data_IF_549654342276
#
_entry.id   IF_549654342276
#
_cell.length_a   1.000
_cell.length_b   1.000
_cell.length_c   1.000
_cell.angle_alpha   90.00
_cell.angle_beta   90.00
_cell.angle_gamma   90.00
#
_symmetry.space_group_name_H-M   'P 1'
#
loop_
_entity.id
_entity.type
_entity.pdbx_description
1 polymer ?
#
# COMPACT_ATOMS: atom_id res chain seq x y z
N UNK A 1 17.69 14.93 27.69
CA UNK A 1 17.26 14.04 26.28
C UNK A 1 16.95 12.88 27.38
N UNK A 2 15.55 12.62 27.21
CA UNK A 2 14.85 11.39 28.03
C UNK A 2 14.76 10.60 27.70
N UNK A 3 15.65 9.04 27.46
CA UNK A 3 15.54 8.00 26.23
C UNK A 3 14.32 7.15 27.76
N UNK A 4 12.93 7.35 27.09
CA UNK A 4 11.98 6.44 27.12
C UNK A 4 11.91 4.83 27.34
N UNK A 5 12.54 4.39 27.78
CA UNK A 5 12.64 2.64 28.02
C UNK A 5 10.97 2.34 27.68
N UNK A 6 11.27 2.23 26.14
CA UNK A 6 10.32 0.92 25.77
C UNK A 6 10.98 -0.31 25.56
N UNK A 7 9.81 -1.06 26.49
CA UNK A 7 10.34 -2.87 26.19
C UNK A 7 9.35 -2.83 25.23
N UNK A 8 9.51 -2.52 23.60
CA UNK A 8 9.22 -3.02 22.55
C UNK A 8 9.96 -4.33 22.45
N UNK A 9 9.49 -5.79 22.03
CA UNK A 9 10.34 -6.95 21.68
C UNK A 9 10.93 -6.30 20.98
N UNK A 10 12.70 -6.70 20.83
CA UNK A 10 13.40 -6.26 19.80
C UNK A 10 13.35 -6.51 18.31
N UNK A 11 12.66 -8.04 17.94
CA UNK A 11 12.58 -9.40 17.29
C UNK A 11 12.59 -7.63 15.80
N UNK A 12 13.30 -8.32 15.32
CA UNK A 12 13.36 -7.24 13.40
C UNK A 12 12.18 -6.97 12.89
N UNK A 13 11.40 -5.82 13.04
CA UNK A 13 10.82 -5.54 11.26
C UNK A 13 10.70 -6.62 10.55
N UNK A 14 10.12 -7.49 9.70
CA UNK A 14 10.09 -8.78 8.96
C UNK A 14 11.29 -8.36 7.59
N UNK A 15 12.34 -7.36 7.89
CA UNK A 15 13.42 -7.33 6.93
C UNK A 15 14.30 -8.14 7.41
N UNK A 16 14.86 -9.49 6.77
CA UNK A 16 15.70 -10.17 7.00
C UNK A 16 17.16 -10.24 6.74
N UNK A 17 17.78 -8.95 5.87
CA UNK A 17 19.00 -8.50 5.81
C UNK A 17 18.92 -7.30 4.83
N UNK A 18 19.43 -6.19 5.35
CA UNK A 18 19.51 -4.84 4.51
C UNK A 18 21.12 -4.90 4.08
N UNK A 19 21.13 -4.57 2.64
CA UNK A 19 22.04 -4.33 1.84
C UNK A 19 22.10 -2.96 1.38
N UNK A 20 21.17 -2.20 1.11
CA UNK A 20 21.28 -0.78 1.01
C UNK A 20 20.28 -0.37 1.51
N UNK A 21 20.22 0.87 1.93
CA UNK A 21 19.42 1.88 2.59
C UNK A 21 19.81 3.09 1.89
N UNK A 22 18.59 4.23 1.69
CA UNK A 22 18.52 5.72 1.59
C UNK A 22 19.25 6.42 2.89
N UNK A 23 20.59 6.89 2.47
CA UNK A 23 21.00 7.84 3.24
C UNK A 23 20.30 9.19 3.96
N UNK A 24 20.41 9.03 4.92
CA UNK A 24 19.28 10.10 5.75
C UNK A 24 17.81 9.82 5.35
N UNK A 25 17.17 8.31 4.82
CA UNK A 25 16.43 7.90 4.71
C UNK A 25 15.17 9.18 3.50
N UNK A 26 14.30 8.88 4.31
CA UNK A 26 12.98 9.31 2.99
C UNK A 26 11.90 10.30 3.69
N UNK A 27 11.45 11.21 3.52
CA UNK A 27 10.27 11.57 4.09
C UNK A 27 8.93 11.45 3.59
N UNK A 28 8.09 11.10 4.47
CA UNK A 28 6.72 10.46 4.30
C UNK A 28 5.64 11.68 3.91
N UNK A 29 5.27 11.27 3.09
CA UNK A 29 3.74 12.28 3.15
C UNK A 29 2.33 11.88 3.99
N UNK A 30 2.13 12.60 4.73
CA UNK A 30 0.85 12.21 5.37
C UNK A 30 -0.34 12.62 5.29
N UNK A 31 -0.47 13.37 4.33
CA UNK A 31 -1.47 13.74 3.65
C UNK A 31 -2.97 12.91 3.13
N UNK A 32 -1.96 11.99 2.74
CA UNK A 32 -3.10 10.39 2.11
C UNK A 32 -3.69 9.82 3.02
N UNK A 33 -2.83 10.02 4.51
CA UNK A 33 -2.82 8.86 5.50
C UNK A 33 -3.31 9.10 6.87
N UNK A 34 -3.67 10.46 6.62
CA UNK A 34 -4.28 11.27 7.98
C UNK A 34 -5.84 11.36 7.92
N UNK A 35 -6.21 10.61 9.17
CA UNK A 35 -7.57 10.18 9.32
C UNK A 35 -7.89 9.00 9.45
N UNK A 36 -7.34 8.17 8.62
CA UNK A 36 -7.23 6.56 8.20
C UNK A 36 -6.79 5.83 9.34
N UNK A 37 -5.18 6.62 9.65
CA UNK A 37 -4.74 5.53 10.48
C UNK A 37 -3.08 6.71 11.28
N UNK A 38 -3.28 6.25 12.34
CA UNK A 38 -2.70 7.36 13.29
C UNK A 38 -1.01 6.88 13.36
N UNK A 39 -0.69 5.73 12.94
CA UNK A 39 0.97 5.12 12.61
C UNK A 39 1.01 4.39 11.67
N UNK A 40 1.92 4.84 10.51
CA UNK A 40 1.90 3.80 9.50
C UNK A 40 2.94 2.79 9.88
N UNK A 41 3.10 1.41 9.93
CA UNK A 41 3.80 0.51 10.55
C UNK A 41 5.29 0.44 9.42
N UNK A 42 6.10 -0.13 9.60
CA UNK A 42 7.51 -0.24 8.82
C UNK A 42 6.73 -1.04 7.52
N UNK A 43 7.71 -2.09 6.46
CA UNK A 43 7.46 -3.05 5.58
C UNK A 43 6.40 -2.36 4.49
N UNK A 44 6.10 -0.96 4.72
CA UNK A 44 4.91 -0.52 3.24
C UNK A 44 6.23 -0.19 2.76
N UNK A 45 5.42 -0.55 1.29
CA UNK A 45 6.00 0.09 0.08
C UNK A 45 5.79 1.10 -0.35
N UNK A 46 6.88 2.54 -0.52
CA UNK A 46 6.64 3.99 -0.91
C UNK A 46 7.08 3.93 -2.40
N UNK A 47 6.29 5.33 -2.91
CA UNK A 47 6.90 5.67 -4.53
C UNK A 47 7.70 7.22 -4.01
N UNK A 48 7.78 7.65 -4.97
CA UNK A 48 8.42 8.96 -4.78
C UNK A 48 7.77 10.24 -5.89
N UNK A 49 7.38 11.14 -5.13
CA UNK A 49 6.84 11.90 -6.51
C UNK A 49 8.00 12.77 -6.71
N UNK A 50 7.35 14.01 -7.65
CA UNK A 50 8.13 15.09 -8.13
C UNK A 50 9.07 15.81 -7.24
N UNK A 51 8.28 16.07 -5.61
CA UNK A 51 8.65 17.47 -4.71
C UNK A 51 9.87 16.09 -4.49
N UNK A 52 10.29 14.79 -4.39
CA UNK A 52 11.00 13.76 -3.42
C UNK A 52 10.58 13.67 -2.02
N UNK A 53 9.16 13.62 -1.90
CA UNK A 53 8.13 13.26 -0.77
C UNK A 53 7.74 11.26 -1.21
N UNK A 54 8.11 10.71 -0.01
CA UNK A 54 7.10 9.54 -0.25
C UNK A 54 6.23 9.20 0.14
N UNK A 55 5.09 8.48 -0.77
CA UNK A 55 3.39 8.16 -0.38
C UNK A 55 3.59 6.68 -0.87
N UNK A 56 2.86 6.14 -0.08
CA UNK A 56 2.50 4.90 0.07
C UNK A 56 1.45 4.44 -0.84
N UNK A 57 2.30 3.15 -1.41
CA UNK A 57 1.21 2.31 -2.45
C UNK A 57 0.50 1.73 -2.01
N UNK A 58 -1.00 1.99 -1.94
CA UNK A 58 -2.24 1.51 -1.56
C UNK A 58 -2.21 0.21 -1.70
N UNK A 59 -2.62 -0.51 -1.22
CA UNK A 59 -3.08 -1.91 -1.73
C UNK A 59 -4.14 -2.61 -0.60
N UNK A 60 -4.98 -3.47 -1.24
CA UNK A 60 -6.22 -4.27 -0.68
C UNK A 60 -5.68 -5.29 -0.80
N UNK A 61 -6.41 -6.74 -0.29
CA UNK A 61 -6.78 -7.91 -0.45
C UNK A 61 -8.16 -8.00 -0.89
N UNK A 62 -8.29 -8.65 -2.13
CA UNK A 62 -9.84 -9.54 -2.24
C UNK A 62 -9.90 -10.76 -1.89
N UNK A 63 -11.58 -10.42 -0.61
CA UNK A 63 -11.69 -11.33 0.48
C UNK A 63 -12.63 -12.14 -0.32
N UNK A 64 -13.61 -11.59 -1.50
CA UNK A 64 -14.40 -12.58 -2.08
C UNK A 64 -14.45 -12.28 -3.49
N UNK A 65 -14.66 -13.41 -4.57
CA UNK A 65 -14.86 -12.96 -5.48
C UNK A 65 -16.14 -12.36 -6.28
N UNK A 66 -15.32 -11.65 -7.30
CA UNK A 66 -16.30 -10.42 -8.05
C UNK A 66 -16.37 -10.54 -9.31
N UNK A 67 -18.01 -10.57 -9.91
CA UNK A 67 -18.62 -10.92 -11.31
C UNK A 67 -17.64 -9.29 -11.91
N UNK A 68 -17.62 -9.53 -13.15
CA UNK A 68 -16.81 -8.40 -14.24
C UNK A 68 -17.65 -7.26 -14.09
N UNK A 69 -18.88 -7.69 -14.05
CA UNK A 69 -19.90 -6.20 -13.79
C UNK A 69 -19.97 -5.56 -12.25
N UNK A 70 -19.53 -6.24 -11.46
CA UNK A 70 -19.72 -5.90 -10.04
C UNK A 70 -19.14 -4.90 -9.76
N UNK A 71 -19.45 -4.03 -9.52
CA UNK A 71 -19.29 -2.64 -8.15
C UNK A 71 -18.69 -2.36 -7.02
N UNK A 72 -18.61 -3.45 -6.28
CA UNK A 72 -18.72 -4.16 -4.99
C UNK A 72 -17.73 -4.67 -4.77
N UNK A 73 -16.46 -4.16 -4.11
CA UNK A 73 -15.60 -5.30 -3.92
C UNK A 73 -15.64 -5.62 -2.76
N UNK A 74 -15.15 -6.92 -1.90
CA UNK A 74 -14.74 -7.28 -1.01
C UNK A 74 -13.38 -7.34 -0.51
N UNK A 75 -12.88 -6.45 0.56
CA UNK A 75 -11.42 -6.66 0.67
C UNK A 75 -11.03 -6.65 2.29
N UNK A 76 -9.80 -7.17 2.42
CA UNK A 76 -9.42 -7.42 4.05
C UNK A 76 -9.43 -6.12 4.25
N UNK A 77 -9.70 -6.18 5.69
CA UNK A 77 -9.39 -5.26 6.74
C UNK A 77 -8.02 -4.24 6.35
N UNK A 78 -8.15 -2.87 7.49
CA UNK A 78 -6.80 -2.27 7.33
C UNK A 78 -5.95 -1.61 5.85
N UNK A 79 -6.83 -1.65 5.08
CA UNK A 79 -6.78 -0.71 3.95
C UNK A 79 -6.58 0.51 3.70
N UNK A 80 -5.91 1.53 3.26
CA UNK A 80 -5.59 2.93 3.67
C UNK A 80 -6.31 3.65 2.29
N UNK A 81 -7.04 2.59 1.44
CA UNK A 81 -8.26 3.49 0.85
C UNK A 81 -8.95 4.63 1.28
N UNK A 82 -9.01 5.83 0.27
CA UNK A 82 -10.18 6.29 0.89
C UNK A 82 -11.01 6.80 -0.51
N UNK A 83 -12.64 7.35 0.01
CA UNK A 83 -13.59 7.59 -1.00
C UNK A 83 -12.63 8.72 -2.06
N UNK A 84 -13.07 8.60 -3.81
CA UNK A 84 -12.27 9.38 -4.33
C UNK A 84 -10.98 9.26 -4.69
N UNK A 85 -10.45 8.11 -4.49
CA UNK A 85 -9.24 7.62 -5.20
C UNK A 85 -9.86 6.71 -5.87
N UNK A 86 -8.94 6.65 -7.12
CA UNK A 86 -9.07 5.38 -8.13
C UNK A 86 -8.25 4.15 -7.83
N UNK A 87 -9.14 2.77 -8.12
CA UNK A 87 -8.51 1.73 -7.87
C UNK A 87 -7.95 1.00 -9.08
N UNK A 88 -7.34 0.00 -9.44
CA UNK A 88 -7.72 -1.60 -10.30
C UNK A 88 -7.10 -2.82 -9.64
N UNK A 89 -7.38 -3.78 -10.63
CA UNK A 89 -7.15 -4.80 -10.03
C UNK A 89 -6.07 -5.25 -10.45
N UNK A 90 -5.22 -5.71 -9.50
CA UNK A 90 -3.65 -5.65 -10.18
C UNK A 90 -2.58 -5.24 -10.56
N UNK A 91 -1.42 -4.85 -10.04
CA UNK A 91 -0.34 -4.01 -10.29
C UNK A 91 0.14 -4.33 -11.51
N UNK A 92 -0.41 -5.20 -12.30
CA UNK A 92 -0.03 -5.31 -13.66
C UNK A 92 -0.86 -4.13 -14.46
N UNK A 93 -1.33 -3.55 -14.31
CA UNK A 93 -2.01 -2.21 -14.42
C UNK A 93 -3.07 -3.16 -15.93
N UNK A 94 -3.28 -4.11 -16.64
CA UNK A 94 -4.21 -4.19 -17.58
C UNK A 94 -5.35 -4.03 -17.32
N UNK A 95 -6.20 -4.13 -15.87
CA UNK A 95 -7.18 -3.82 -15.95
C UNK A 95 -7.86 -2.59 -16.17
N UNK A 96 -9.18 -2.54 -16.16
CA UNK A 96 -9.87 -0.86 -16.12
C UNK A 96 -9.61 -0.58 -14.88
N UNK A 97 -9.65 0.49 -14.76
CA UNK A 97 -10.01 1.89 -13.04
C UNK A 97 -10.94 2.50 -13.38
N UNK A 98 -11.50 2.50 -11.50
CA UNK A 98 -12.56 3.61 -11.62
C UNK A 98 -12.25 3.71 -10.22
N UNK A 99 -13.15 5.12 -10.16
CA UNK A 99 -13.44 5.73 -8.59
C UNK A 99 -14.01 4.68 -7.49
N UNK A 100 -13.41 5.44 -6.48
CA UNK A 100 -14.47 4.88 -4.76
C UNK A 100 -15.39 5.30 -4.71
N UNK A 101 -16.17 5.25 -5.06
CA UNK A 101 -18.05 6.03 -3.99
C UNK A 101 -17.68 5.42 -3.03
N UNK A 102 -17.79 4.71 -2.57
CA UNK A 102 -18.17 4.37 -1.09
C UNK A 102 -17.17 3.04 -0.32
N UNK A 103 -16.84 3.42 0.97
CA UNK A 103 -16.03 2.36 1.71
C UNK A 103 -17.22 1.91 2.95
N UNK A 104 -17.49 1.00 3.14
CA UNK A 104 -18.49 0.08 3.77
C UNK A 104 -17.65 -0.65 4.83
N UNK A 105 -17.09 -0.50 6.17
CA UNK A 105 -16.39 -0.62 6.93
C UNK A 105 -17.42 -1.20 7.78
N UNK A 106 -18.48 -1.73 8.55
CA UNK A 106 -19.25 -2.03 9.62
C UNK A 106 -19.78 -3.85 9.50
N UNK A 107 -18.95 -4.36 8.77
CA UNK A 107 -18.40 -5.56 8.61
C UNK A 107 -17.17 -6.30 9.57
N UNK A 108 -17.52 -6.91 10.43
CA UNK A 108 -16.21 -7.10 11.44
C UNK A 108 -15.05 -7.94 10.70
N UNK A 109 -15.35 -8.84 9.38
CA UNK A 109 -14.36 -9.83 8.76
C UNK A 109 -13.79 -8.70 7.30
N UNK A 110 -14.24 -8.03 7.10
CA UNK A 110 -14.27 -7.43 5.71
C UNK A 110 -14.54 -6.16 5.52
N UNK A 111 -14.11 -5.00 4.26
CA UNK A 111 -14.41 -4.05 3.89
C UNK A 111 -15.24 -4.24 3.03
N UNK A 112 -16.26 -3.26 2.87
CA UNK A 112 -16.57 -3.50 1.03
C UNK A 112 -16.12 -2.40 0.66
N UNK A 113 -15.27 -2.14 -0.85
CA UNK A 113 -15.37 -1.02 -1.51
C UNK A 113 -16.62 -0.71 -2.73
N UNK A 114 -17.30 0.33 -2.62
CA UNK A 114 -17.78 0.10 -3.68
C UNK A 114 -17.30 1.38 -4.63
N UNK A 115 -17.30 0.66 -5.82
CA UNK A 115 -16.52 1.48 -6.88
C UNK A 115 -17.88 2.28 -8.17
N UNK A 116 -17.35 3.73 -8.71
CA UNK A 116 -18.57 4.25 -9.52
C UNK A 116 -18.79 3.79 -10.70
N UNK A 117 -17.92 1.98 -11.00
CA UNK A 117 -18.34 1.32 -12.43
C UNK A 117 -17.28 0.44 -12.02
N UNK A 118 -18.08 -1.00 -13.28
CA UNK A 118 -16.87 -2.14 -13.25
C UNK A 118 -15.42 -1.98 -13.50
N UNK A 119 -14.61 -2.57 -12.71
CA UNK A 119 -13.00 -2.84 -13.58
C UNK A 119 -12.90 -4.13 -13.80
N UNK A 120 -13.49 -5.02 -14.11
CA UNK A 120 -13.32 -6.72 -14.19
C UNK A 120 -13.29 -7.25 -12.97
N UNK A 121 -13.18 -8.77 -13.26
CA UNK A 121 -13.46 -9.73 -12.59
C UNK A 121 -12.14 -9.68 -11.36
N UNK A 122 -12.94 -9.63 -10.50
CA UNK A 122 -11.66 -9.90 -9.33
C UNK A 122 -11.85 -11.17 -8.49
N UNK A 123 -10.50 -12.05 -8.47
CA UNK A 123 -10.77 -13.12 -7.39
C UNK A 123 -10.37 -12.95 -6.24
N UNK A 124 -10.67 -13.98 -5.26
CA UNK A 124 -10.23 -14.00 -3.93
C UNK A 124 -8.88 -13.97 -4.43
N UNK A 125 -7.98 -13.22 -2.92
CA UNK A 125 -6.56 -13.20 -2.79
C UNK A 125 -5.76 -12.02 -3.89
N UNK A 126 -6.61 -11.78 -4.93
CA UNK A 126 -5.92 -10.34 -5.95
C UNK A 126 -6.28 -9.53 -5.33
N UNK A 127 -5.13 -8.22 -5.40
CA UNK A 127 -4.36 -6.94 -5.13
C UNK A 127 -5.30 -6.02 -5.88
N UNK A 128 -6.03 -5.38 -4.81
CA UNK A 128 -6.73 -3.81 -5.70
C UNK A 128 -5.03 -2.79 -5.07
N UNK A 129 -5.02 -2.16 -6.07
CA UNK A 129 -4.31 -1.06 -6.37
C UNK A 129 -4.34 0.22 -6.56
N UNK A 130 -3.83 1.24 -6.09
CA UNK A 130 -4.20 2.79 -5.79
C UNK A 130 -3.75 3.54 -7.51
N UNK A 131 -4.43 3.62 -8.30
CA UNK A 131 -4.32 4.26 -9.56
C UNK A 131 -3.89 6.10 -9.55
N UNK A 132 -3.86 6.50 -10.68
CA UNK A 132 -4.22 8.31 -10.71
C UNK A 132 -5.55 8.62 -10.71
N UNK A 133 -6.22 7.71 -11.51
CA UNK A 133 -7.26 8.18 -11.99
C UNK A 133 -8.25 6.73 -12.99
N UNK A 134 -9.49 6.86 -13.19
CA UNK A 134 -10.09 6.35 -13.95
C UNK A 134 -9.97 6.26 -15.34
N UNK A 135 -9.66 4.94 -15.68
CA UNK A 135 -8.75 4.96 -17.05
C UNK A 135 -9.76 3.35 -17.58
N UNK A 136 -9.18 3.51 -18.68
CA UNK A 136 -9.80 2.32 -19.91
C UNK A 136 -8.74 1.03 -19.94
N UNK A 137 -8.98 -0.19 -20.18
CA UNK A 137 -8.18 -1.11 -19.63
C UNK A 137 -6.74 -1.03 -20.12
N UNK A 138 -5.84 -1.42 -19.78
CA UNK A 138 -4.15 -1.10 -20.35
C UNK A 138 -3.71 0.34 -19.98
N UNK A 139 -4.65 1.26 -19.84
CA UNK A 139 -4.20 2.74 -19.56
C UNK A 139 -4.29 3.44 -17.97
N UNK A 140 -4.31 2.32 -17.46
CA UNK A 140 -4.11 2.22 -15.83
C UNK A 140 -3.09 2.72 -15.36
N UNK A 141 -2.26 3.95 -14.76
CA UNK A 141 -0.68 4.17 -14.21
C UNK A 141 -0.92 4.36 -12.56
N UNK A 142 0.06 3.53 -11.92
CA UNK A 142 0.40 4.11 -10.83
C UNK A 142 0.47 5.20 -10.28
N UNK A 143 -0.89 5.70 -8.86
CA UNK A 143 -0.66 6.92 -8.50
C UNK A 143 1.11 7.35 -7.89
N UNK A 144 1.99 6.49 -7.36
CA UNK A 144 2.96 6.81 -6.74
C UNK A 144 3.64 5.30 -7.31
N UNK A 145 4.71 5.44 -8.33
CA UNK A 145 5.32 4.23 -8.86
C UNK A 145 6.04 3.00 -7.32
N UNK A 146 5.81 2.05 -7.41
CA UNK A 146 6.36 1.23 -6.18
C UNK A 146 8.26 1.13 -6.60
N UNK A 147 9.02 1.64 -5.39
CA UNK A 147 10.42 1.99 -5.44
C UNK A 147 11.58 1.46 -4.09
N UNK A 148 10.60 1.49 -3.15
CA UNK A 148 11.51 1.12 -1.72
C UNK A 148 10.59 0.52 -0.76
N UNK A 149 11.26 0.09 0.40
CA UNK A 149 10.44 -0.29 1.66
C UNK A 149 10.78 0.58 3.10
N UNK A 150 9.92 1.04 3.62
CA UNK A 150 9.73 1.82 4.86
C UNK A 150 10.52 0.63 6.18
N UNK A 151 11.61 1.21 6.81
CA UNK A 151 11.86 0.49 7.70
C UNK A 151 11.42 0.55 9.05
N UNK A 152 11.06 1.80 9.72
CA UNK A 152 10.47 2.35 10.87
C UNK A 152 8.92 2.69 10.20
N UNK A 153 8.83 2.40 11.46
CA UNK A 153 7.10 3.35 11.78
C UNK A 153 6.76 4.94 12.00
N UNK A 154 5.78 5.64 11.35
CA UNK A 154 5.61 6.69 11.17
C UNK A 154 4.20 7.10 11.84
N UNK A 155 4.64 8.12 12.49
CA UNK A 155 3.74 8.87 13.32
C UNK A 155 2.92 9.71 12.39
N UNK A 156 1.56 9.39 11.88
CA UNK A 156 0.77 10.36 10.76
C UNK A 156 0.11 11.29 11.34
N UNK A 157 -0.27 11.42 12.45
CA UNK A 157 -0.66 12.07 13.45
C UNK A 157 0.12 13.80 13.58
N UNK A 158 1.10 13.68 13.49
CA UNK A 158 2.21 15.14 13.30
C UNK A 158 2.61 14.76 11.98
N UNK A 159 3.46 16.34 11.85
CA UNK A 159 4.04 16.98 10.46
C UNK A 159 4.63 15.43 10.09
N UNK A 160 4.82 15.54 8.41
CA UNK A 160 5.43 14.97 7.20
C UNK A 160 7.22 14.44 8.58
N UNK A 161 7.22 12.87 8.57
CA UNK A 161 7.82 12.52 9.25
C UNK A 161 9.32 11.41 8.69
N UNK A 162 10.36 11.29 8.87
CA UNK A 162 11.47 10.06 7.98
C UNK A 162 11.14 9.33 8.65
N UNK A 163 11.54 8.21 7.73
CA UNK A 163 11.36 6.82 7.79
C UNK A 163 12.89 6.24 6.86
N UNK A 164 13.65 5.16 7.52
CA UNK A 164 15.00 4.74 6.80
C UNK A 164 13.81 3.90 5.66
N UNK A 165 14.61 3.75 4.42
CA UNK A 165 14.02 3.31 3.27
C UNK A 165 15.13 2.44 2.73
N UNK A 166 14.52 1.37 2.70
CA UNK A 166 15.20 -0.09 1.93
C UNK A 166 14.79 0.01 0.55
N UNK A 167 16.14 0.11 0.28
CA UNK A 167 16.67 0.21 -1.25
C UNK A 167 16.75 -1.37 -1.93
N UNK A 168 17.57 -2.10 -0.96
CA UNK A 168 18.56 -3.90 -1.57
C UNK A 168 18.20 -4.25 -0.51
N UNK A 169 17.76 -5.32 -0.08
CA UNK A 169 17.37 -6.50 1.00
C UNK A 169 16.83 -7.58 0.55
N UNK A 170 16.68 -8.25 1.67
CA UNK A 170 15.64 -9.55 2.09
C UNK A 170 14.57 -9.18 2.59
N UNK A 171 12.97 -9.54 2.78
CA UNK A 171 12.22 -9.42 3.06
C UNK A 171 11.01 -10.18 3.20
N UNK A 172 10.84 -10.62 4.63
CA UNK A 172 9.82 -11.39 4.16
C UNK A 172 8.19 -11.34 4.47
N UNK A 173 7.38 -11.69 3.21
CA UNK A 173 6.69 -10.71 2.64
C UNK A 173 4.70 -11.51 3.52
N UNK A 174 5.35 -12.45 4.09
CA UNK A 174 4.28 -12.97 5.19
C UNK A 174 3.97 -11.73 6.64
N UNK A 175 4.47 -11.05 6.48
CA UNK A 175 4.66 -10.47 7.92
C UNK A 175 4.49 -8.49 7.15
N UNK A 176 4.11 -8.31 5.95
CA UNK A 176 4.00 -7.15 5.44
C UNK A 176 3.01 -7.00 5.75
N UNK A 177 2.21 -5.47 6.31
CA UNK A 177 1.01 -5.00 6.47
C UNK A 177 0.31 -5.04 5.72
N UNK A 178 0.58 -4.68 4.26
CA UNK A 178 -0.07 -4.50 3.29
C UNK A 178 0.26 -5.64 2.26
N UNK A 179 -0.60 -6.29 1.59
CA UNK A 179 -1.03 -7.33 0.19
C UNK A 179 0.31 -6.67 -0.63
N UNK A 180 0.77 -7.63 -1.59
CA UNK A 180 1.70 -7.58 -2.68
C UNK A 180 1.82 -8.44 -3.91
N UNK A 181 1.45 -7.97 -4.68
CA UNK A 181 1.14 -8.74 -5.75
C UNK A 181 2.49 -9.20 -6.64
N UNK A 182 2.97 -9.93 -7.90
CA UNK A 182 4.08 -10.22 -8.22
C UNK A 182 4.55 -9.74 -8.83
N UNK A 183 3.50 -8.76 -9.71
CA UNK A 183 3.94 -6.89 -10.78
C UNK A 183 4.47 -6.03 -9.98
N UNK A 184 4.17 -5.75 -8.51
CA UNK A 184 4.79 -4.92 -7.75
C UNK A 184 6.01 -5.01 -7.39
N UNK A 185 6.01 -6.47 -7.06
CA UNK A 185 7.53 -7.39 -6.57
C UNK A 185 8.51 -7.06 -7.55
N UNK A 186 8.25 -7.61 -8.77
CA UNK A 186 8.54 -7.32 -10.23
C UNK A 186 9.21 -6.01 -10.54
N UNK A 187 8.50 -4.72 -10.31
CA UNK A 187 9.13 -3.83 -10.11
C UNK A 187 10.29 -2.99 -8.90
N UNK A 188 10.43 -3.98 -7.66
CA UNK A 188 11.07 -3.92 -6.28
C UNK A 188 11.97 -5.06 -6.83
N UNK A 189 12.73 -5.01 -8.02
CA UNK A 189 13.63 -6.00 -8.47
C UNK A 189 15.26 -6.60 -7.46
N UNK A 190 15.11 -5.07 -6.73
CA UNK A 190 16.78 -5.14 -5.31
C UNK A 190 15.89 -6.32 -4.64
N UNK A 191 14.75 -6.27 -4.40
CA UNK A 191 14.16 -6.83 -3.04
C UNK A 191 13.68 -8.62 -2.91
N UNK A 192 14.35 -8.82 -2.30
CA UNK A 192 13.96 -10.63 -2.24
C UNK A 192 13.14 -10.97 -1.65
N UNK A 193 11.51 -11.24 -1.74
CA UNK A 193 10.47 -11.37 -1.05
C UNK A 193 10.55 -13.16 -0.64
N UNK A 194 10.09 -13.14 0.60
CA UNK A 194 10.62 -14.67 1.02
C UNK A 194 9.33 -15.22 1.72
#
# INVERSE_FOLDING_TARGET
>A
MFRKKQSEFQYAPGIEKIIEDIQGGGTIARAELKGIIDELPPLVIVGKDANGLYHVVKTGKVTAAAAADAVAIQIAKNHVFKVGEAVTIGGALTGASDVISAIDKTNAAYDTITLSGAIGAAKINDVLVLVTAKAAAKAAKFKYTPEVITMNKVDVTVANQQSGLLVRGTVNEAVMPYPVDDAIKALLRFIRFV
#
